data_IF_329971504440
#
_entry.id   IF_329971504440
#
_cell.length_a   1.000
_cell.length_b   1.000
_cell.length_c   1.000
_cell.angle_alpha   90.00
_cell.angle_beta   90.00
_cell.angle_gamma   90.00
#
_symmetry.space_group_name_H-M   'P 1'
#
loop_
_entity.id
_entity.type
_entity.pdbx_description
1 polymer ?
#
# COMPACT_ATOMS: atom_id res chain seq x y z
N UNK A 1 15.21 -3.64 -2.69
CA UNK A 1 14.44 -2.65 -1.90
C UNK A 1 15.33 -3.10 -0.29
N UNK A 2 15.32 -1.77 0.16
CA UNK A 2 15.66 -1.24 1.85
C UNK A 2 15.14 -1.35 2.71
N UNK A 3 15.64 -2.29 3.74
CA UNK A 3 15.36 -2.83 5.18
C UNK A 3 15.77 -2.63 6.08
N UNK A 4 15.31 -2.58 7.45
CA UNK A 4 15.94 -2.33 8.63
C UNK A 4 15.32 -3.08 9.69
N UNK A 5 16.31 -3.99 10.65
CA UNK A 5 16.27 -5.01 11.46
C UNK A 5 15.80 -4.26 12.28
N UNK A 6 14.41 -4.97 13.00
CA UNK A 6 13.37 -4.25 14.19
C UNK A 6 13.48 -5.91 15.15
N UNK A 7 14.42 -5.30 16.21
CA UNK A 7 14.02 -6.01 17.29
C UNK A 7 12.35 -6.39 17.75
N UNK A 8 11.64 -7.63 17.60
CA UNK A 8 10.66 -8.46 18.40
C UNK A 8 10.17 -8.97 19.62
N UNK A 9 9.71 -8.97 20.36
CA UNK A 9 9.86 -9.91 22.15
C UNK A 9 8.85 -11.04 21.05
N UNK A 10 9.25 -12.21 21.04
CA UNK A 10 8.14 -13.64 21.39
C UNK A 10 6.91 -12.83 22.36
N UNK A 11 5.75 -12.90 22.08
CA UNK A 11 4.96 -13.25 23.04
C UNK A 11 4.35 -14.03 23.56
N UNK A 12 4.91 -15.43 23.48
CA UNK A 12 4.57 -16.49 23.83
C UNK A 12 5.91 -16.67 25.01
N UNK A 13 7.23 -16.20 24.70
CA UNK A 13 8.22 -16.42 25.69
C UNK A 13 8.89 -15.39 25.43
N UNK A 14 8.44 -14.49 26.39
CA UNK A 14 9.20 -12.93 26.73
C UNK A 14 10.89 -12.98 26.41
N UNK A 15 11.30 -13.47 26.77
CA UNK A 15 12.95 -13.98 26.97
C UNK A 15 13.68 -13.66 25.69
N UNK A 16 12.89 -14.23 24.38
CA UNK A 16 13.47 -14.68 23.12
C UNK A 16 13.35 -13.39 22.20
N UNK A 17 14.01 -12.70 21.91
CA UNK A 17 13.97 -11.97 21.27
C UNK A 17 15.16 -11.89 19.69
N UNK A 18 14.09 -11.39 18.87
CA UNK A 18 14.70 -12.09 17.36
C UNK A 18 14.68 -10.44 16.90
N UNK A 19 15.51 -10.79 15.99
CA UNK A 19 15.64 -9.88 14.44
C UNK A 19 14.69 -9.81 13.39
N UNK A 20 13.86 -8.84 13.18
CA UNK A 20 12.95 -9.08 11.95
C UNK A 20 13.36 -8.11 11.22
N UNK A 21 13.40 -8.65 9.40
CA UNK A 21 13.41 -7.18 8.53
C UNK A 21 12.02 -6.25 8.41
N UNK A 22 11.99 -5.28 8.31
CA UNK A 22 10.98 -4.23 8.34
C UNK A 22 11.13 -3.71 7.08
N UNK A 23 10.68 -3.28 5.91
CA UNK A 23 10.89 -3.31 4.69
C UNK A 23 10.64 -1.12 4.80
N UNK A 24 11.60 -0.79 4.44
CA UNK A 24 11.66 0.81 4.87
C UNK A 24 11.12 1.85 3.40
N UNK A 25 9.64 2.55 3.61
CA UNK A 25 9.09 3.10 2.96
C UNK A 25 9.84 4.12 2.29
N UNK A 26 10.21 4.49 1.16
CA UNK A 26 10.63 5.45 -0.12
C UNK A 26 10.08 6.58 0.15
N UNK A 27 8.32 6.51 0.05
CA UNK A 27 7.64 7.30 -0.22
C UNK A 27 6.35 7.01 -0.83
N UNK A 28 5.45 7.89 -1.38
CA UNK A 28 3.91 7.32 -1.93
C UNK A 28 4.13 7.69 -3.70
N UNK A 29 3.24 7.10 -4.40
CA UNK A 29 3.36 6.68 -5.63
C UNK A 29 1.86 6.84 -5.43
N UNK A 30 1.40 8.18 -6.42
CA UNK A 30 -0.11 8.67 -6.48
C UNK A 30 -0.67 7.74 -7.75
N UNK A 31 -1.77 8.11 -8.11
CA UNK A 31 -2.64 7.79 -9.58
C UNK A 31 -2.26 8.57 -10.09
N UNK A 32 -1.77 9.43 -10.17
CA UNK A 32 -1.24 10.23 -11.37
C UNK A 32 -0.26 10.00 -11.72
N UNK A 33 0.73 9.95 -10.68
CA UNK A 33 1.98 9.75 -11.14
C UNK A 33 2.45 7.93 -11.67
N UNK A 34 1.46 7.15 -11.29
CA UNK A 34 1.05 5.84 -12.45
C UNK A 34 0.54 5.86 -13.95
N UNK A 35 -0.21 7.19 -14.10
CA UNK A 35 -1.17 7.89 -15.04
C UNK A 35 0.14 8.42 -16.03
N UNK A 36 0.86 9.13 -15.56
CA UNK A 36 1.93 9.57 -16.38
C UNK A 36 3.41 8.95 -16.66
N UNK A 37 3.20 7.73 -15.78
CA UNK A 37 4.13 6.41 -15.98
C UNK A 37 3.12 5.55 -17.32
N UNK A 38 2.07 6.03 -17.30
CA UNK A 38 1.74 4.58 -18.42
C UNK A 38 1.54 5.66 -19.87
N UNK A 39 1.50 6.79 -19.61
CA UNK A 39 1.35 8.06 -20.82
C UNK A 39 2.44 7.95 -21.81
N UNK A 40 3.61 7.89 -20.81
CA UNK A 40 5.28 7.44 -21.31
C UNK A 40 5.80 6.83 -22.30
N UNK A 41 4.68 5.38 -21.96
CA UNK A 41 5.24 4.34 -22.71
C UNK A 41 3.57 3.69 -23.47
N UNK A 42 3.11 4.53 -23.59
CA UNK A 42 1.40 4.85 -24.92
C UNK A 42 1.28 5.22 -25.62
N UNK A 43 0.38 5.44 -26.24
CA UNK A 43 -0.09 6.56 -27.41
C UNK A 43 -1.12 7.53 -26.50
N UNK A 44 -1.50 7.35 -25.57
CA UNK A 44 -2.76 7.89 -24.67
C UNK A 44 -2.08 9.29 -24.05
N UNK A 45 -2.66 10.27 -23.81
CA UNK A 45 -2.73 11.23 -23.13
C UNK A 45 -2.49 10.64 -21.47
N UNK A 46 -2.06 11.48 -20.60
CA UNK A 46 -2.05 11.57 -19.27
C UNK A 46 -3.35 11.61 -18.91
N UNK A 47 -4.08 12.48 -19.23
CA UNK A 47 -5.55 12.71 -18.98
C UNK A 47 -6.49 11.62 -19.27
N UNK A 48 -6.15 10.87 -20.24
CA UNK A 48 -7.24 9.69 -20.86
C UNK A 48 -6.70 8.53 -20.23
N UNK A 49 -5.49 8.16 -19.56
CA UNK A 49 -5.28 7.49 -18.74
C UNK A 49 -5.33 7.46 -17.22
N UNK A 50 -5.20 8.22 -16.50
CA UNK A 50 -6.12 9.18 -15.74
C UNK A 50 -7.64 9.11 -15.67
N UNK A 51 -8.46 9.14 -16.32
CA UNK A 51 -9.74 8.90 -16.77
C UNK A 51 -10.44 7.61 -16.74
N UNK A 52 -9.17 6.41 -17.22
CA UNK A 52 -9.50 5.39 -17.43
C UNK A 52 -9.55 4.58 -15.50
N UNK A 53 -8.20 5.11 -14.70
CA UNK A 53 -7.54 5.24 -14.04
C UNK A 53 -8.74 5.03 -12.78
N UNK A 54 -9.44 6.25 -12.67
CA UNK A 54 -10.51 6.70 -11.73
C UNK A 54 -11.95 6.14 -12.00
N UNK A 55 -11.90 6.02 -13.52
CA UNK A 55 -13.66 5.12 -13.92
C UNK A 55 -13.01 3.80 -13.27
N UNK A 56 -11.88 2.78 -13.30
CA UNK A 56 -11.83 1.88 -12.74
C UNK A 56 -12.12 1.37 -11.58
N UNK A 57 -11.72 2.68 -10.72
CA UNK A 57 -11.40 2.67 -9.43
C UNK A 57 -12.62 2.66 -8.33
N UNK A 58 -13.80 3.57 -9.57
CA UNK A 58 -14.98 3.44 -9.04
C UNK A 58 -16.22 2.87 -9.14
N UNK A 59 -15.41 1.58 -10.38
CA UNK A 59 -16.57 0.55 -10.38
C UNK A 59 -16.24 -0.48 -9.75
N UNK A 60 -14.71 -0.37 -8.78
CA UNK A 60 -14.64 -1.49 -8.23
C UNK A 60 -15.93 -2.02 -7.05
N UNK A 61 -16.50 -0.79 -6.12
CA UNK A 61 -16.56 -0.65 -5.22
C UNK A 61 -18.29 -1.25 -5.48
N UNK A 62 -18.69 -1.43 -6.55
CA UNK A 62 -20.40 -2.29 -7.23
C UNK A 62 -19.88 -3.38 -7.62
N UNK A 63 -19.00 -3.73 -8.07
CA UNK A 63 -19.12 -5.06 -8.42
C UNK A 63 -18.79 -5.80 -6.84
N UNK A 64 -17.98 -5.33 -6.15
CA UNK A 64 -17.84 -6.56 -4.75
C UNK A 64 -18.73 -6.13 -4.02
N UNK A 65 -20.09 -5.01 -3.62
CA UNK A 65 -20.90 -5.19 -3.27
C UNK A 65 -21.90 -5.76 -3.70
N UNK A 66 -21.85 -6.36 -5.02
CA UNK A 66 -22.87 -7.27 -5.52
C UNK A 66 -22.58 -8.70 -5.48
N UNK A 67 -21.33 -8.84 -4.79
CA UNK A 67 -20.68 -10.27 -4.39
C UNK A 67 -20.00 -10.71 -5.43
N UNK A 68 -19.34 -10.04 -6.38
CA UNK A 68 -18.69 -10.60 -7.40
C UNK A 68 -17.21 -10.65 -6.93
N UNK A 69 -16.72 -11.66 -7.29
CA UNK A 69 -15.08 -11.42 -7.34
C UNK A 69 -14.37 -11.14 -8.23
N UNK A 70 -13.00 -10.30 -8.37
CA UNK A 70 -12.48 -9.65 -9.30
C UNK A 70 -11.38 -10.04 -9.97
N UNK A 71 -11.32 -10.14 -11.29
CA UNK A 71 -10.10 -11.22 -11.64
C UNK A 71 -9.40 -9.96 -12.25
N UNK A 72 -8.17 -9.39 -11.63
CA UNK A 72 -7.09 -8.82 -12.61
C UNK A 72 -5.85 -9.43 -13.15
N UNK A 73 -6.20 -10.07 -13.58
CA UNK A 73 -5.33 -11.23 -14.76
C UNK A 73 -4.29 -11.47 -14.01
N UNK A 74 -2.74 -11.09 -13.91
CA UNK A 74 -1.98 -11.23 -13.47
C UNK A 74 -1.56 -10.85 -12.46
N UNK A 75 -2.01 -9.59 -12.12
CA UNK A 75 -1.43 -8.95 -10.90
C UNK A 75 -2.46 -9.33 -9.57
N UNK A 76 -3.84 -10.21 -10.06
CA UNK A 76 -4.37 -11.00 -8.63
C UNK A 76 -5.97 -10.88 -8.81
N UNK A 77 -6.53 -10.98 -7.75
CA UNK A 77 -7.73 -11.55 -7.55
C UNK A 77 -8.14 -10.78 -6.32
N UNK A 78 -9.24 -9.66 -6.56
CA UNK A 78 -10.07 -9.00 -5.51
C UNK A 78 -11.42 -9.82 -4.69
N UNK A 79 -11.73 -9.96 -3.37
CA UNK A 79 -13.41 -10.77 -3.09
C UNK A 79 -13.65 -10.30 -1.85
N UNK A 80 -14.82 -10.17 -1.78
CA UNK A 80 -15.59 -9.33 -0.10
C UNK A 80 -15.42 -10.72 0.63
N UNK A 81 -15.18 -10.79 2.20
CA UNK A 81 -15.26 -11.76 3.08
C UNK A 81 -16.22 -11.18 4.13
N UNK A 82 -16.99 -11.95 5.04
CA UNK A 82 -17.77 -11.09 5.74
C UNK A 82 -17.03 -11.84 7.30
N UNK A 83 -17.60 -10.93 8.14
CA UNK A 83 -17.61 -11.67 9.66
C UNK A 83 -18.07 -10.80 10.12
N UNK A 84 -18.54 -11.69 11.30
CA UNK A 84 -19.93 -11.83 12.12
C UNK A 84 -19.88 -12.25 13.69
N UNK A 85 -20.85 -11.41 14.52
CA UNK A 85 -20.63 -12.20 15.79
C UNK A 85 -21.90 -13.52 15.49
N UNK A 86 -21.46 -14.42 16.10
CA UNK A 86 -22.36 -16.10 16.11
C UNK A 86 -23.61 -16.07 16.63
N UNK A 87 -24.47 -16.37 16.48
CA UNK A 87 -25.41 -16.83 16.88
C UNK A 87 -25.67 -18.21 17.38
N UNK A 88 -26.46 -18.13 18.30
CA UNK A 88 -26.82 -19.80 18.90
C UNK A 88 -28.11 -20.71 18.19
N UNK A 89 -28.51 -19.69 17.53
CA UNK A 89 -29.61 -19.76 16.44
C UNK A 89 -29.70 -19.09 15.25
N UNK A 90 -30.41 -19.73 13.99
CA UNK A 90 -30.34 -18.84 12.73
C UNK A 90 -31.01 -17.82 13.11
N UNK A 91 -32.45 -17.81 13.45
CA UNK A 91 -33.51 -16.92 13.75
C UNK A 91 -32.71 -15.43 15.10
N UNK A 92 -31.79 -15.95 16.00
CA UNK A 92 -30.86 -15.00 16.55
C UNK A 92 -29.95 -14.06 15.91
N UNK A 93 -29.67 -14.39 14.62
CA UNK A 93 -28.41 -13.88 13.62
C UNK A 93 -29.02 -12.84 13.57
N UNK A 94 -28.01 -11.41 13.89
CA UNK A 94 -28.62 -10.18 13.61
C UNK A 94 -27.07 -9.70 12.67
N UNK A 95 -28.02 -9.70 11.40
CA UNK A 95 -27.22 -8.75 10.28
C UNK A 95 -26.49 -7.99 9.99
N UNK A 96 -26.82 -6.68 11.03
CA UNK A 96 -26.00 -5.64 11.85
C UNK A 96 -24.01 -6.01 12.18
N UNK A 97 -24.04 -7.03 13.13
CA UNK A 97 -22.93 -7.89 13.44
C UNK A 97 -22.17 -7.84 11.72
N UNK A 98 -23.08 -7.96 10.39
CA UNK A 98 -22.05 -8.39 9.66
C UNK A 98 -20.68 -7.30 9.54
N UNK A 99 -19.69 -7.55 9.11
CA UNK A 99 -18.29 -6.85 8.43
C UNK A 99 -17.62 -7.06 7.36
N UNK A 100 -18.06 -6.91 6.61
CA UNK A 100 -17.50 -6.72 5.09
C UNK A 100 -15.82 -6.38 4.98
N UNK A 101 -15.16 -7.31 4.14
CA UNK A 101 -13.54 -6.88 4.18
C UNK A 101 -12.78 -7.40 2.91
N UNK A 102 -12.69 -6.32 2.12
CA UNK A 102 -11.79 -6.62 1.17
C UNK A 102 -10.61 -7.45 1.12
N UNK A 103 -10.57 -8.17 0.86
CA UNK A 103 -9.14 -9.08 0.34
C UNK A 103 -8.50 -9.86 -0.52
N UNK A 104 -7.78 -8.80 -0.88
CA UNK A 104 -6.21 -9.25 -2.13
C UNK A 104 -5.21 -10.04 -1.93
N UNK A 105 -5.77 -11.02 -3.57
CA UNK A 105 -4.83 -12.36 -3.32
C UNK A 105 -3.92 -12.10 -4.48
N UNK A 106 -2.56 -11.85 -4.74
CA UNK A 106 -1.91 -11.18 -5.16
C UNK A 106 -1.09 -12.72 -6.28
N UNK A 107 -1.45 -12.57 -7.72
CA UNK A 107 -1.23 -13.21 -8.63
C UNK A 107 -0.15 -13.55 -8.50
N UNK A 108 0.85 -14.87 -9.52
CA UNK A 108 1.50 -15.81 -9.43
C UNK A 108 2.52 -14.77 -9.84
N UNK A 109 2.60 -14.03 -11.00
CA UNK A 109 3.76 -13.07 -11.55
C UNK A 109 3.88 -11.93 -10.60
N UNK A 110 2.86 -11.17 -9.94
CA UNK A 110 3.41 -10.71 -9.04
C UNK A 110 4.00 -10.96 -7.98
N UNK A 111 3.79 -12.26 -7.58
CA UNK A 111 4.67 -12.67 -6.65
C UNK A 111 5.93 -13.04 -6.92
N UNK A 112 5.95 -13.32 -8.25
CA UNK A 112 7.43 -14.19 -8.62
C UNK A 112 8.43 -12.35 -9.00
N UNK A 113 7.80 -11.46 -9.24
CA UNK A 113 7.98 -10.74 -9.28
C UNK A 113 9.06 -9.65 -8.38
N UNK A 114 8.08 -9.87 -7.10
CA UNK A 114 8.43 -9.50 -5.81
C UNK A 114 9.54 -10.18 -5.16
N UNK A 115 9.38 -11.70 -5.55
CA UNK A 115 10.55 -12.52 -5.06
C UNK A 115 11.83 -12.35 -5.54
N UNK A 116 12.22 -11.77 -6.66
CA UNK A 116 13.24 -12.06 -7.56
C UNK A 116 13.83 -10.16 -6.73
N UNK A 117 13.51 -9.68 -5.56
CA UNK A 117 13.87 -8.38 -5.47
C UNK A 117 15.29 -8.32 -4.66
N UNK A 118 16.08 -7.31 -4.84
CA UNK A 118 17.50 -7.92 -4.19
C UNK A 118 17.30 -7.03 -2.99
N UNK A 119 17.75 -7.01 -1.54
CA UNK A 119 17.56 -6.81 -0.35
C UNK A 119 18.65 -6.08 -0.01
N UNK A 120 18.57 -4.82 0.46
CA UNK A 120 19.56 -3.74 0.92
C UNK A 120 19.14 -3.46 2.67
N UNK A 121 20.06 -3.91 3.88
CA UNK A 121 20.19 -3.31 4.69
C UNK A 121 20.40 -1.77 5.20
N UNK A 122 19.48 -1.50 5.71
CA UNK A 122 20.06 0.12 5.86
C UNK A 122 20.86 -0.08 7.73
N UNK A 123 22.07 0.52 7.84
CA UNK A 123 22.70 0.75 8.91
C UNK A 123 22.10 1.98 9.61
N UNK A 124 22.45 1.93 10.78
CA UNK A 124 21.54 3.06 11.93
C UNK A 124 22.62 4.08 10.99
N UNK A 125 24.01 4.40 11.22
CA UNK A 125 24.47 5.87 10.78
C UNK A 125 23.72 6.05 8.69
N UNK A 126 23.07 5.36 8.00
CA UNK A 126 22.48 5.82 7.09
C UNK A 126 21.15 6.44 7.69
N UNK A 127 20.60 6.02 8.46
CA UNK A 127 19.13 6.61 8.91
C UNK A 127 19.42 8.19 8.77
N UNK A 128 20.55 8.45 10.05
CA UNK A 128 20.74 9.89 10.53
C UNK A 128 21.17 11.15 9.22
N UNK A 129 21.68 9.93 8.37
CA UNK A 129 22.35 11.73 7.07
C UNK A 129 20.65 11.21 5.72
N UNK A 130 20.00 10.49 6.05
CA UNK A 130 19.29 10.64 5.23
C UNK A 130 17.88 11.50 5.67
N UNK A 131 18.00 11.66 7.24
CA UNK A 131 16.77 12.37 7.97
C UNK A 131 17.48 13.75 7.85
N UNK A 132 18.79 13.96 7.91
CA UNK A 132 19.38 15.18 8.06
C UNK A 132 19.25 16.09 6.48
N UNK A 133 19.49 15.39 5.73
CA UNK A 133 19.19 16.04 4.18
C UNK A 133 17.78 16.03 3.77
N UNK A 134 16.61 15.63 4.41
CA UNK A 134 15.08 15.90 4.21
C UNK A 134 14.41 17.42 5.40
N UNK A 135 15.41 17.47 6.44
CA UNK A 135 15.52 18.55 7.43
C UNK A 135 15.68 19.35 6.64
N UNK A 136 16.76 19.55 5.66
CA UNK A 136 17.83 20.28 5.32
C UNK A 136 16.98 21.27 3.53
N UNK A 137 16.29 19.89 3.10
CA UNK A 137 15.76 20.28 2.08
C UNK A 137 14.02 20.94 2.69
N UNK A 138 13.02 20.67 3.23
CA UNK A 138 12.65 21.28 4.21
C UNK A 138 12.38 22.62 4.66
N UNK A 139 13.62 23.24 5.37
CA UNK A 139 14.15 24.53 5.56
C UNK A 139 14.53 25.27 4.46
N UNK A 140 14.87 24.73 3.50
CA UNK A 140 15.46 25.69 2.34
C UNK A 140 13.92 26.21 1.88
N UNK A 141 13.30 25.34 1.86
CA UNK A 141 11.10 25.49 0.95
C UNK A 141 11.09 26.53 1.95
N UNK A 142 11.26 26.59 3.37
CA UNK A 142 10.27 27.27 4.11
C UNK A 142 10.44 28.95 4.31
N UNK A 143 12.61 28.49 3.49
CA UNK A 143 13.09 29.84 3.26
C UNK A 143 12.74 30.63 2.49
N UNK A 144 12.95 29.93 1.09
CA UNK A 144 12.21 30.68 -0.40
C UNK A 144 10.77 31.16 -0.10
N UNK A 145 9.92 30.22 0.50
CA UNK A 145 8.71 30.98 0.56
C UNK A 145 8.28 32.03 1.85
N UNK A 146 9.15 32.74 2.17
CA UNK A 146 9.03 34.21 2.64
C UNK A 146 8.37 35.37 2.04
N UNK A 147 7.37 36.05 2.89
CA UNK A 147 6.62 37.51 1.72
C UNK A 147 7.69 38.54 1.39
N UNK A 148 7.55 38.41 0.22
CA UNK A 148 8.00 40.11 -0.18
C UNK A 148 7.46 40.77 -0.11
N UNK A 149 7.72 42.00 1.23
CA UNK A 149 7.31 42.90 1.23
C UNK A 149 7.56 43.98 0.57
N UNK A 150 7.28 44.68 -0.31
CA UNK A 150 7.00 45.75 -1.07
C UNK A 150 5.74 46.99 -1.12
#
# INVERSE_FOLDING_TARGET
MRFKLVQKKNPQKREEVKFYANPVNVGHKSLDDIARDIAGRSSLTRGDVSNVLYNFIDCLPHYLRDGFSIQLGNFGSMRVTLSSKGAETEKAFKTETIKPRVVFTPGTELKRELAANSYESLRKKDEETDNNKEEKEKKKKDEESGPQAG
#
